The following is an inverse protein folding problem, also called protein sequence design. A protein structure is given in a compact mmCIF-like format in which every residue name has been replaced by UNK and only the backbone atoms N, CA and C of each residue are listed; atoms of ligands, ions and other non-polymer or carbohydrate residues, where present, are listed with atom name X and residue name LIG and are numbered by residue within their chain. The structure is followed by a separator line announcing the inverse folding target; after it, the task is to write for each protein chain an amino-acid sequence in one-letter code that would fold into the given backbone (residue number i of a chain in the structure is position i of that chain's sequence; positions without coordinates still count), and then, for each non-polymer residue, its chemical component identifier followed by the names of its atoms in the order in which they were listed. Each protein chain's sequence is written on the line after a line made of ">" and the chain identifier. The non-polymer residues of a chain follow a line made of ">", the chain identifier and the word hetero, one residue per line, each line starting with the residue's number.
data_IF_259912918614
#
_entry.id   IF_259912918614
#
_cell.length_a   1.000
_cell.length_b   1.000
_cell.length_c   1.000
_cell.angle_alpha   90.00
_cell.angle_beta   90.00
_cell.angle_gamma   90.00
#
_symmetry.space_group_name_H-M   'P 1'
#
loop_
_entity.id
_entity.type
_entity.pdbx_description
1 polymer ?
#
# COMPACT_ATOMS: atom_id res chain seq x y z
N UNK A 1 3.93 -3.95 -21.94
CA UNK A 1 3.08 -3.28 -20.84
C UNK A 1 4.03 -3.92 -19.62
N UNK A 2 4.10 -2.64 -18.72
CA UNK A 2 4.61 -3.20 -17.11
C UNK A 2 3.25 -3.37 -16.65
N UNK A 3 3.64 -4.54 -15.57
CA UNK A 3 2.56 -4.98 -14.63
C UNK A 3 2.86 -4.61 -13.29
N UNK A 4 1.58 -3.79 -13.14
CA UNK A 4 2.04 -3.21 -11.79
C UNK A 4 1.76 -4.19 -10.47
N UNK A 5 2.56 -3.68 -9.50
CA UNK A 5 2.65 -4.71 -8.15
C UNK A 5 2.27 -3.57 -6.78
N UNK A 6 1.46 -4.12 -6.22
CA UNK A 6 0.79 -3.51 -4.90
C UNK A 6 1.18 -4.41 -3.72
N UNK A 7 1.49 -3.90 -2.84
CA UNK A 7 1.93 -4.74 -1.74
C UNK A 7 0.49 -4.03 -1.06
N UNK A 8 0.38 -5.21 -0.06
CA UNK A 8 -1.05 -4.66 0.78
C UNK A 8 -0.70 -5.05 2.49
N UNK A 9 -0.59 -4.34 3.16
CA UNK A 9 -0.07 -4.58 4.53
C UNK A 9 -1.18 -4.33 5.36
N UNK A 10 -1.29 -4.98 5.79
CA UNK A 10 -2.93 -5.13 7.11
C UNK A 10 -2.81 -6.37 7.99
N UNK A 11 -3.35 -6.31 9.44
CA UNK A 11 -3.59 -7.25 9.62
C UNK A 11 -4.80 -8.22 9.95
N UNK A 12 -5.58 -7.24 9.70
CA UNK A 12 -6.96 -8.12 9.48
C UNK A 12 -7.36 -8.57 8.36
N UNK A 13 -7.36 -10.28 8.60
CA UNK A 13 -7.74 -11.04 7.39
C UNK A 13 -8.80 -10.67 6.74
N UNK A 14 -9.86 -10.33 7.31
CA UNK A 14 -11.28 -9.77 6.44
C UNK A 14 -11.00 -8.65 5.33
N UNK A 15 -10.04 -7.45 6.22
CA UNK A 15 -10.06 -6.00 5.50
C UNK A 15 -8.96 -6.83 4.38
N UNK A 16 -8.15 -7.51 4.09
CA UNK A 16 -7.07 -7.99 3.27
C UNK A 16 -8.13 -8.70 2.29
N UNK A 17 -8.66 -9.75 2.61
CA UNK A 17 -9.96 -10.44 1.85
C UNK A 17 -10.75 -9.36 0.42
N UNK A 18 -11.20 -8.25 1.34
CA UNK A 18 -12.43 -7.64 0.82
C UNK A 18 -11.26 -6.39 -0.24
N UNK A 19 -10.24 -6.02 0.15
CA UNK A 19 -9.03 -5.18 -0.70
C UNK A 19 -8.37 -6.00 -1.49
N UNK A 20 -8.61 -7.43 -1.78
CA UNK A 20 -7.96 -8.21 -2.60
C UNK A 20 -9.48 -8.30 -3.67
N UNK A 21 -10.84 -8.81 -3.38
CA UNK A 21 -11.72 -8.53 -4.32
C UNK A 21 -11.85 -7.29 -4.62
N UNK A 22 -11.52 -6.36 -4.55
CA UNK A 22 -11.70 -4.99 -5.05
C UNK A 22 -10.77 -4.80 -6.15
N UNK A 23 -9.71 -4.95 -5.75
CA UNK A 23 -8.54 -4.91 -6.77
C UNK A 23 -8.89 -6.14 -7.83
N UNK A 24 -9.00 -6.96 -7.67
CA UNK A 24 -9.05 -8.29 -8.19
C UNK A 24 -10.24 -8.50 -9.61
N UNK A 25 -11.00 -7.49 -9.31
CA UNK A 25 -12.60 -7.38 -9.95
C UNK A 25 -12.06 -6.25 -10.97
N UNK A 26 -11.69 -5.46 -10.99
CA UNK A 26 -11.17 -4.75 -11.90
C UNK A 26 -9.53 -4.79 -13.07
N UNK A 27 -10.05 -4.83 -13.86
CA UNK A 27 -9.37 -4.36 -15.26
C UNK A 27 -8.73 -2.97 -15.87
N UNK A 28 -7.39 -3.02 -15.57
CA UNK A 28 -6.73 -1.53 -15.57
C UNK A 28 -6.47 -2.08 -17.13
N UNK A 29 -7.06 -1.35 -18.19
CA UNK A 29 -6.64 -1.68 -19.50
C UNK A 29 -7.09 -3.17 -19.34
N UNK A 30 -5.20 -3.91 -20.28
CA UNK A 30 -5.68 -5.38 -19.97
C UNK A 30 -4.76 -5.92 -19.34
N UNK A 31 -4.28 -5.48 -17.98
CA UNK A 31 -3.87 -5.71 -17.36
C UNK A 31 -3.88 -5.80 -15.92
N UNK A 32 -4.18 -7.16 -14.93
CA UNK A 32 -4.24 -6.56 -13.83
C UNK A 32 -3.22 -6.55 -13.07
N UNK A 33 -2.85 -5.79 -11.78
CA UNK A 33 -1.90 -5.72 -11.19
C UNK A 33 -1.64 -6.76 -10.32
N UNK A 34 -0.46 -7.28 -10.07
CA UNK A 34 0.10 -8.19 -9.15
C UNK A 34 0.08 -7.10 -7.53
N UNK A 35 -0.89 -8.29 -6.64
CA UNK A 35 -1.14 -8.00 -5.12
C UNK A 35 -0.17 -8.63 -4.54
N UNK A 36 0.27 -8.39 -3.78
CA UNK A 36 1.14 -9.54 -3.10
C UNK A 36 1.04 -8.95 -1.54
N UNK A 37 0.78 -9.80 -0.25
CA UNK A 37 0.10 -9.38 0.94
C UNK A 37 0.57 -9.25 2.12
N UNK A 38 0.76 -8.81 2.74
CA UNK A 38 1.52 -9.28 4.08
C UNK A 38 0.40 -9.09 4.97
N UNK A 39 0.50 -9.87 6.39
CA UNK A 39 -0.27 -9.67 7.47
C UNK A 39 0.37 -9.15 8.78
N UNK A 40 1.01 -8.02 8.35
CA UNK A 40 1.61 -7.51 9.26
C UNK A 40 2.94 -6.19 8.99
N UNK A 41 3.31 -5.44 9.83
CA UNK A 41 4.92 -4.55 9.38
C UNK A 41 6.26 -5.23 9.24
N UNK A 42 6.26 -6.88 10.38
CA UNK A 42 7.41 -7.36 9.98
C UNK A 42 7.06 -7.96 8.83
N UNK A 43 6.50 -8.91 8.22
CA UNK A 43 6.44 -9.23 7.44
C UNK A 43 6.20 -8.64 5.77
N UNK A 44 5.76 -7.39 5.86
CA UNK A 44 5.95 -6.67 4.58
C UNK A 44 7.35 -6.24 4.85
N UNK A 45 8.37 -6.04 5.67
CA UNK A 45 9.36 -5.32 5.35
C UNK A 45 10.56 -6.55 5.26
N UNK A 46 10.15 -7.78 5.69
CA UNK A 46 10.93 -8.96 5.15
C UNK A 46 10.71 -9.06 3.80
N UNK A 47 9.35 -9.34 3.43
CA UNK A 47 8.82 -9.04 2.19
C UNK A 47 9.96 -8.27 1.23
N UNK A 48 9.72 -6.91 1.00
CA UNK A 48 10.45 -5.82 0.57
C UNK A 48 12.41 -5.73 1.07
N UNK A 49 12.64 -6.20 2.04
CA UNK A 49 14.28 -6.52 2.05
C UNK A 49 14.25 -7.66 0.95
N UNK A 50 13.63 -8.58 0.90
CA UNK A 50 14.13 -10.47 0.43
C UNK A 50 14.02 -9.73 -1.06
N UNK A 51 13.14 -8.83 -1.21
CA UNK A 51 13.12 -8.31 -2.62
C UNK A 51 14.34 -7.14 -3.78
N UNK A 52 14.87 -6.91 -2.72
CA UNK A 52 15.87 -5.96 -2.88
C UNK A 52 17.19 -6.77 -3.12
N UNK A 53 17.36 -7.95 -1.95
CA UNK A 53 18.41 -8.69 -2.08
C UNK A 53 18.39 -9.62 -2.83
N UNK A 54 17.22 -9.98 -3.80
CA UNK A 54 16.77 -11.22 -4.81
C UNK A 54 17.60 -10.38 -6.29
N UNK A 55 17.20 -8.98 -6.29
CA UNK A 55 17.13 -8.34 -7.48
C UNK A 55 15.37 -8.55 -8.27
N UNK A 56 14.72 -9.26 -7.20
CA UNK A 56 12.99 -8.72 -7.94
C UNK A 56 12.27 -7.79 -8.09
N UNK A 57 11.73 -7.41 -8.15
CA UNK A 57 10.81 -6.14 -9.14
C UNK A 57 10.47 -5.77 -7.50
N UNK A 58 10.05 -4.31 -7.62
CA UNK A 58 9.65 -3.69 -5.79
C UNK A 58 8.43 -3.29 -6.29
N UNK A 59 7.04 -3.15 -5.32
CA UNK A 59 5.70 -2.41 -5.39
C UNK A 59 5.78 -0.68 -5.74
N UNK A 60 5.01 -0.69 -6.66
CA UNK A 60 4.94 0.53 -7.30
C UNK A 60 4.43 1.25 -6.40
N UNK A 61 3.16 0.50 -5.57
CA UNK A 61 2.65 1.27 -4.17
C UNK A 61 2.29 0.11 -3.32
N UNK A 62 2.49 0.65 -1.86
CA UNK A 62 2.04 0.09 -0.72
C UNK A 62 1.16 0.60 -0.50
N UNK A 63 -0.03 -0.01 0.07
CA UNK A 63 -1.17 -0.03 0.75
C UNK A 63 -0.42 -0.55 1.87
N UNK A 64 -1.11 0.25 3.17
CA UNK A 64 -0.50 0.20 4.65
C UNK A 64 -1.88 0.54 5.89
N UNK A 65 -1.89 -0.34 6.25
CA UNK A 65 -2.43 0.24 7.56
C UNK A 65 -1.64 0.75 8.80
N UNK A 66 -2.51 1.64 9.47
CA UNK A 66 -1.59 2.27 10.60
C UNK A 66 -1.94 1.47 12.06
N UNK A 67 -2.76 0.95 12.25
CA UNK A 67 -2.43 0.21 13.42
C UNK A 67 -2.70 -1.45 13.27
N UNK A 68 -1.16 -1.79 13.68
CA UNK A 68 -0.89 -3.29 13.70
C UNK A 68 -0.35 -3.44 14.91
N UNK A 69 -0.27 -4.82 15.57
CA UNK A 69 0.32 -5.01 16.51
C UNK A 69 1.91 -5.34 15.95
N UNK A 70 2.93 -5.10 16.94
CA UNK A 70 4.13 -5.30 17.13
C UNK A 70 5.13 -4.25 16.37
N UNK A 71 4.43 -4.30 15.11
CA UNK A 71 5.07 -3.03 14.18
C UNK A 71 4.03 -2.20 13.54
N UNK A 72 3.76 -1.25 14.04
CA UNK A 72 2.55 -0.50 13.12
C UNK A 72 3.00 0.02 11.91
N UNK A 73 2.09 0.74 11.34
CA UNK A 73 2.19 1.66 10.14
C UNK A 73 3.57 2.52 9.93
N UNK A 74 3.46 3.37 11.25
CA UNK A 74 4.41 4.35 11.25
C UNK A 74 5.94 3.75 11.22
N UNK A 75 6.05 2.51 11.92
CA UNK A 75 7.22 1.95 12.08
C UNK A 75 7.63 1.51 10.81
N UNK A 76 6.87 1.14 9.84
CA UNK A 76 7.04 0.87 8.26
C UNK A 76 7.61 1.35 7.35
N UNK A 77 6.62 2.77 7.55
CA UNK A 77 6.64 3.51 6.77
C UNK A 77 8.13 4.63 7.05
N UNK A 78 8.61 4.70 8.83
CA UNK A 78 9.83 5.02 8.61
C UNK A 78 11.11 4.43 8.40
N UNK A 79 10.77 2.77 7.74
CA UNK A 79 11.98 1.71 7.47
C UNK A 79 11.91 1.97 6.14
N UNK A 80 10.77 2.25 5.52
CA UNK A 80 10.56 2.17 4.18
C UNK A 80 11.14 3.40 3.15
N UNK A 81 11.51 4.87 4.23
CA UNK A 81 12.08 6.20 3.95
C UNK A 81 13.10 6.24 4.68
N UNK A 82 13.89 5.34 5.29
CA UNK A 82 15.16 5.24 5.57
C UNK A 82 16.20 4.51 4.65
N UNK A 83 14.91 3.75 3.87
CA UNK A 83 16.01 2.58 3.39
C UNK A 83 16.42 3.30 1.84
N UNK A 84 17.30 3.79 1.32
CA UNK A 84 17.80 3.99 0.30
C UNK A 84 17.39 3.28 -0.93
N UNK A 85 17.10 1.94 -1.21
CA UNK A 85 16.58 1.07 -2.06
C UNK A 85 14.78 1.26 -2.10
N UNK A 86 14.24 1.60 -1.01
CA UNK A 86 12.67 2.07 -0.70
C UNK A 86 12.03 3.25 -0.62
N UNK A 87 13.10 3.76 -0.52
CA UNK A 87 12.27 4.98 0.16
C UNK A 87 11.38 5.86 -1.20
N UNK A 88 11.43 5.63 -2.40
CA UNK A 88 10.63 6.25 -3.69
C UNK A 88 9.66 5.78 -3.66
N UNK A 89 9.26 4.46 -3.35
CA UNK A 89 7.98 4.05 -3.30
C UNK A 89 6.60 4.84 -2.26
N UNK A 90 5.52 4.80 -3.35
CA UNK A 90 4.52 5.59 -2.68
C UNK A 90 3.77 4.69 -1.93
N UNK A 91 3.49 4.80 -0.67
CA UNK A 91 2.74 4.59 0.46
C UNK A 91 1.62 5.30 0.67
N UNK A 92 -0.02 4.61 0.62
CA UNK A 92 -0.98 5.16 0.89
C UNK A 92 -1.68 4.64 2.31
N UNK A 93 -1.94 5.28 3.31
CA UNK A 93 -2.24 5.13 4.16
C UNK A 93 -3.69 4.73 4.21
N UNK A 94 -3.84 3.60 4.34
CA UNK A 94 -5.49 2.68 4.45
C UNK A 94 -5.52 2.21 5.58
N UNK A 95 -6.68 3.10 6.22
CA UNK A 95 -6.69 2.88 8.14
C UNK A 95 -8.58 3.39 8.22
N UNK A 96 -8.83 2.89 9.45
CA UNK A 96 -10.03 3.00 10.22
C UNK A 96 -10.11 4.24 10.81
N UNK A 97 -8.91 4.73 11.13
CA UNK A 97 -8.54 5.94 11.93
C UNK A 97 -9.07 7.45 11.02
N UNK A 98 -10.15 8.48 11.85
CA UNK A 98 -9.76 9.88 11.41
C UNK A 98 -9.35 10.71 12.28
N UNK A 99 -8.67 9.87 12.76
CA UNK A 99 -8.27 11.20 13.62
C UNK A 99 -7.10 12.38 13.27
N UNK A 100 -7.61 13.68 13.27
CA UNK A 100 -6.32 14.78 12.87
C UNK A 100 -4.66 14.21 13.12
N UNK A 101 -4.71 13.81 14.22
CA UNK A 101 -3.60 13.31 14.75
C UNK A 101 -2.49 12.40 13.98
N UNK A 102 -3.50 10.84 13.85
CA UNK A 102 -2.71 10.01 13.17
C UNK A 102 -2.43 10.35 11.45
N UNK A 103 -3.50 11.25 10.93
CA UNK A 103 -3.30 11.91 10.06
C UNK A 103 -2.10 12.76 9.67
N UNK A 104 -2.05 13.52 10.52
CA UNK A 104 -0.57 14.53 10.77
C UNK A 104 0.71 13.85 10.77
N UNK A 105 0.43 12.61 11.60
CA UNK A 105 1.77 11.59 12.05
C UNK A 105 1.99 11.27 10.81
N UNK A 106 1.12 10.62 10.09
CA UNK A 106 1.68 9.56 8.87
C UNK A 106 2.33 10.33 7.60
N UNK A 107 1.79 12.13 7.75
CA UNK A 107 2.15 12.74 6.62
C UNK A 107 3.81 13.52 7.21
N UNK A 108 3.89 13.28 8.09
CA UNK A 108 4.98 13.57 8.79
C UNK A 108 6.30 12.53 9.45
N UNK A 109 5.67 11.29 9.09
CA UNK A 109 6.67 9.89 8.72
C UNK A 109 6.48 9.73 7.13
N UNK A 110 6.26 10.86 6.33
CA UNK A 110 6.42 10.84 4.52
C UNK A 110 5.36 9.67 3.94
N UNK A 111 4.23 9.75 4.82
CA UNK A 111 2.83 9.11 3.61
C UNK A 111 3.00 10.02 2.71
N UNK A 112 2.41 9.33 1.29
CA UNK A 112 2.07 9.32 0.12
C UNK A 112 0.47 10.31 0.14
N UNK A 113 -0.03 9.75 0.53
CA UNK A 113 -1.59 9.67 0.52
C UNK A 113 -2.15 9.15 2.28
N UNK A 114 -3.63 9.97 2.59
CA UNK A 114 -3.76 9.05 3.69
C UNK A 114 -5.67 8.75 3.18
N UNK A 115 -6.02 7.87 3.39
CA UNK A 115 -6.78 7.16 2.92
C UNK A 115 -8.05 6.77 4.29
N UNK A 116 -8.97 7.14 4.55
CA UNK A 116 -9.94 6.25 5.84
C UNK A 116 -11.01 5.21 5.03
N UNK A 117 -11.19 4.15 5.39
CA UNK A 117 -11.47 3.01 5.19
C UNK A 117 -13.11 3.18 5.38
N UNK A 118 -13.75 3.08 4.20
CA UNK A 118 -15.46 3.17 4.13
C UNK A 118 -15.30 1.73 5.13
N UNK A 119 -16.84 1.85 5.87
CA UNK A 119 -17.78 0.77 6.65
C UNK A 119 -18.20 -0.02 5.13
N UNK A 120 -18.54 1.00 4.49
CA UNK A 120 -20.07 0.10 3.56
C UNK A 120 -18.77 -0.50 2.65
N UNK A 121 -18.87 -1.61 2.26
CA UNK A 121 -18.20 -2.83 1.13
C UNK A 121 -18.35 -1.68 0.01
N UNK A 122 -19.43 -0.85 -0.51
CA UNK A 122 -19.08 -0.56 -2.16
C UNK A 122 -18.61 0.57 -2.00
N UNK A 123 -18.76 1.58 -1.02
CA UNK A 123 -17.75 2.30 -0.91
C UNK A 123 -16.62 2.08 -1.03
N UNK A 124 -15.97 0.77 -0.10
CA UNK A 124 -14.88 0.59 0.12
C UNK A 124 -14.05 0.50 -1.01
N UNK A 125 -14.84 -0.66 -1.72
CA UNK A 125 -14.26 -1.26 -2.89
C UNK A 125 -13.86 -0.10 -4.05
N UNK A 126 -15.02 1.19 -4.21
CA UNK A 126 -15.18 2.15 -4.99
C UNK A 126 -13.77 2.95 -4.62
N UNK A 127 -13.52 3.41 -3.40
CA UNK A 127 -12.19 3.78 -2.92
C UNK A 127 -10.91 3.02 -3.46
N UNK A 128 -11.28 1.64 -3.61
CA UNK A 128 -9.98 1.09 -3.70
C UNK A 128 -9.70 0.76 -5.36
N UNK A 129 -10.68 0.73 -6.11
CA UNK A 129 -10.45 1.26 -7.59
C UNK A 129 -9.86 2.52 -8.19
N UNK A 130 -10.28 3.70 -7.18
CA UNK A 130 -9.48 4.59 -7.57
C UNK A 130 -8.34 4.85 -7.18
N UNK A 131 -7.71 4.70 -6.05
CA UNK A 131 -6.51 4.48 -5.46
C UNK A 131 -5.94 3.61 -6.64
N UNK A 132 -6.19 2.62 -7.31
CA UNK A 132 -6.04 1.59 -8.06
C UNK A 132 -5.35 2.52 -9.31
N UNK A 133 -6.54 3.31 -10.08
CA UNK A 133 -6.78 4.18 -10.96
C UNK A 133 -5.45 5.52 -10.75
N UNK A 134 -5.41 5.52 -9.83
CA UNK A 134 -4.40 7.27 -9.66
C UNK A 134 -3.41 6.39 -9.73
N UNK A 135 -2.80 5.46 -8.40
CA UNK A 135 -1.67 5.12 -8.56
C UNK A 135 -0.91 4.36 -9.80
N UNK A 136 -1.49 3.61 -10.33
CA UNK A 136 -1.05 2.61 -11.42
C UNK A 136 -1.10 3.40 -12.98
N UNK A 137 -1.97 3.98 -13.06
CA UNK A 137 -1.86 5.26 -14.64
C UNK A 137 -2.02 6.35 -14.29
N UNK A 138 -2.08 7.30 -13.74
CA UNK A 138 -2.26 8.53 -13.55
C UNK A 138 -0.93 9.09 -13.16
N UNK A 139 -0.38 7.93 -11.77
CA UNK A 139 0.34 8.89 -11.40
C UNK A 139 2.15 8.51 -11.65
N UNK A 140 3.07 9.33 -11.80
CA UNK A 140 4.35 8.73 -12.22
C UNK A 140 5.34 9.04 -11.39
N UNK A 141 6.48 7.76 -11.60
CA UNK A 141 7.32 7.02 -10.04
C UNK A 141 8.26 7.52 -10.48
N UNK A 142 9.09 7.80 -10.01
CA UNK A 142 10.55 8.23 -10.38
C UNK A 142 11.23 7.16 -10.60
N UNK A 143 10.58 6.18 -9.93
CA UNK A 143 11.55 4.51 -10.78
C UNK A 143 11.11 4.18 -12.01
N UNK A 144 10.12 4.89 -12.65
CA UNK A 144 10.01 4.62 -13.70
C UNK A 144 10.57 5.32 -15.09
N UNK A 145 11.82 6.27 -14.53
CA UNK A 145 12.29 7.04 -16.06
C UNK A 145 14.17 6.61 -15.67
#
# INVERSE_FOLDING_TARGET
>A
MTTHRILLVDDNPNDLELALSAIGDEKVGESRPEVVVAGGGQEAMKLLRGAVECGQPLPDLILLDLKMPQMDGLAVLDAVRADQDLRDIPVVMLTTSGEDRDIRAAYAHGASAYVIKPLDFAQFSEAMHTIQAFWTNLNRHPRLY
#
